data_IF_333077333966
#
_entry.id   IF_333077333966
#
_cell.length_a   1.000
_cell.length_b   1.000
_cell.length_c   1.000
_cell.angle_alpha   90.00
_cell.angle_beta   90.00
_cell.angle_gamma   90.00
#
_symmetry.space_group_name_H-M   'P 1'
#
loop_
_entity.id
_entity.type
_entity.pdbx_description
1 polymer ?
#
# COMPACT_ATOMS: atom_id res chain seq x y z
N UNK A 1 -14.91 12.67 -9.71
CA UNK A 1 -15.69 11.78 -10.34
C UNK A 1 -16.40 10.92 -9.08
N UNK A 2 -17.78 10.61 -8.81
CA UNK A 2 -18.76 10.87 -7.65
C UNK A 2 -18.68 9.15 -8.07
N UNK A 3 -17.87 7.93 -7.28
CA UNK A 3 -18.21 6.96 -7.26
C UNK A 3 -19.55 6.18 -6.65
N UNK A 4 -20.52 5.95 -7.45
CA UNK A 4 -21.95 5.50 -7.68
C UNK A 4 -21.67 3.98 -6.81
N UNK A 5 -22.14 3.96 -5.74
CA UNK A 5 -21.84 3.00 -4.62
C UNK A 5 -23.18 1.27 -5.53
N UNK A 6 -22.49 0.43 -5.37
CA UNK A 6 -22.23 -0.43 -6.30
C UNK A 6 -23.30 -1.53 -4.80
N UNK A 7 -24.25 -1.61 -4.40
CA UNK A 7 -25.14 -2.35 -3.85
C UNK A 7 -25.66 -3.60 -3.71
N UNK A 8 -25.50 -4.58 -5.54
CA UNK A 8 -25.77 -5.47 -5.47
C UNK A 8 -24.70 -6.04 -6.12
N UNK A 9 -24.06 -7.70 -6.02
CA UNK A 9 -23.47 -8.49 -6.67
C UNK A 9 -24.08 -9.04 -8.26
N UNK A 10 -23.12 -8.81 -9.45
CA UNK A 10 -23.46 -9.90 -10.26
C UNK A 10 -22.89 -10.93 -10.83
N UNK A 11 -23.30 -11.81 -11.40
CA UNK A 11 -22.86 -13.34 -11.66
C UNK A 11 -21.56 -13.41 -12.31
N UNK A 12 -21.76 -12.46 -13.24
CA UNK A 12 -20.40 -11.99 -13.75
C UNK A 12 -18.93 -11.68 -12.96
N UNK A 13 -19.30 -10.85 -11.78
CA UNK A 13 -18.34 -10.62 -10.93
C UNK A 13 -18.17 -11.79 -9.58
N UNK A 14 -19.14 -12.63 -9.36
CA UNK A 14 -18.63 -13.60 -8.60
C UNK A 14 -17.95 -14.52 -9.56
N UNK A 15 -17.94 -15.24 -10.54
CA UNK A 15 -17.08 -16.13 -11.58
C UNK A 15 -15.68 -15.10 -11.56
N UNK A 16 -15.83 -13.86 -12.28
CA UNK A 16 -14.40 -13.49 -11.54
C UNK A 16 -13.82 -13.60 -10.48
N UNK A 17 -14.19 -13.59 -9.01
CA UNK A 17 -14.05 -12.93 -7.96
C UNK A 17 -13.65 -15.25 -7.72
N UNK A 18 -14.04 -15.94 -8.07
CA UNK A 18 -14.01 -17.56 -8.08
C UNK A 18 -12.46 -17.80 -9.23
N UNK A 19 -12.66 -16.92 -10.33
CA UNK A 19 -11.41 -17.34 -11.17
C UNK A 19 -10.07 -17.24 -10.59
N UNK A 20 -10.24 -15.45 -10.33
CA UNK A 20 -8.80 -15.26 -9.52
C UNK A 20 -8.54 -15.73 -7.93
N UNK A 21 -9.32 -16.00 -7.32
CA UNK A 21 -8.90 -17.16 -5.99
C UNK A 21 -8.69 -18.22 -6.23
N UNK A 22 -9.13 -19.06 -7.17
CA UNK A 22 -8.99 -20.31 -7.32
C UNK A 22 -7.43 -20.26 -7.91
N UNK A 23 -7.08 -19.41 -8.98
CA UNK A 23 -5.82 -19.48 -9.28
C UNK A 23 -5.00 -18.65 -7.83
N UNK A 24 -5.02 -17.85 -7.14
CA UNK A 24 -4.29 -17.88 -6.46
C UNK A 24 -3.90 -18.98 -5.24
N UNK A 25 -4.97 -19.58 -5.23
CA UNK A 25 -4.64 -20.75 -4.41
C UNK A 25 -3.85 -22.00 -4.96
N UNK A 26 -4.29 -22.18 -6.28
CA UNK A 26 -2.97 -23.34 -6.80
C UNK A 26 -1.75 -22.67 -7.09
N UNK A 27 -1.70 -21.68 -7.34
CA UNK A 27 0.17 -20.71 -7.67
C UNK A 27 0.55 -20.19 -6.04
N UNK A 28 -0.35 -20.99 -4.79
CA UNK A 28 0.19 -21.08 -3.02
C UNK A 28 0.19 -19.28 -2.86
N UNK A 29 -0.71 -18.18 -3.71
CA UNK A 29 -0.49 -16.98 -3.14
C UNK A 29 -1.78 -17.03 -2.14
N UNK A 30 -2.07 -15.77 -0.98
CA UNK A 30 -2.64 -15.62 -0.11
C UNK A 30 -4.46 -15.09 -0.91
N UNK A 31 -5.66 -15.42 0.30
CA UNK A 31 -6.19 -14.88 -0.43
C UNK A 31 -6.72 -13.51 -0.57
N UNK A 32 -6.05 -12.83 0.37
CA UNK A 32 -5.97 -11.33 1.02
C UNK A 32 -5.16 -10.48 -0.75
N UNK A 33 -4.23 -11.26 -1.10
CA UNK A 33 -3.46 -10.80 -2.23
C UNK A 33 -5.27 -10.86 -3.83
N UNK A 34 -5.56 -11.82 -3.41
CA UNK A 34 -6.61 -12.21 -4.79
C UNK A 34 -7.96 -11.00 -4.72
N UNK A 35 -8.20 -10.80 -3.44
CA UNK A 35 -9.49 -9.67 -2.69
C UNK A 35 -8.95 -8.68 -3.58
N UNK A 36 -7.58 -8.34 -3.48
CA UNK A 36 -7.15 -6.51 -3.87
C UNK A 36 -6.88 -6.64 -5.09
N UNK A 37 -6.75 -7.71 -5.83
CA UNK A 37 -6.50 -7.45 -7.07
C UNK A 37 -7.86 -7.71 -7.73
N UNK A 38 -9.23 -8.63 -7.21
CA UNK A 38 -10.41 -8.48 -8.03
C UNK A 38 -10.65 -6.92 -7.36
N UNK A 39 -10.70 -6.65 -6.13
CA UNK A 39 -11.57 -5.04 -5.77
C UNK A 39 -10.17 -4.08 -6.68
N UNK A 40 -9.85 -4.40 -7.35
CA UNK A 40 -9.58 -3.38 -8.29
C UNK A 40 -9.98 -3.24 -9.34
N UNK A 41 -9.87 -4.87 -10.11
CA UNK A 41 -11.16 -4.44 -11.09
C UNK A 41 -12.40 -4.52 -10.88
N UNK A 42 -12.69 -4.77 -9.82
CA UNK A 42 -14.46 -4.40 -9.97
C UNK A 42 -14.92 -2.89 -9.35
N UNK A 43 -13.62 -2.30 -9.19
CA UNK A 43 -13.78 -0.61 -8.04
C UNK A 43 -14.53 -1.16 -7.16
N UNK A 44 -14.29 -2.08 -6.00
CA UNK A 44 -14.81 -2.69 -4.85
C UNK A 44 -13.91 -2.51 -4.14
N UNK A 45 -14.22 -2.89 -2.91
CA UNK A 45 -12.95 -2.66 -1.70
C UNK A 45 -12.60 -4.33 -1.05
N UNK A 46 -11.66 -4.53 -0.86
CA UNK A 46 -10.94 -6.32 -1.09
C UNK A 46 -11.88 -6.75 0.71
N UNK A 47 -12.45 -5.98 1.28
CA UNK A 47 -12.87 -6.63 2.43
C UNK A 47 -14.46 -6.96 1.88
N UNK A 48 -15.38 -6.09 0.66
CA UNK A 48 -16.43 -5.96 0.24
C UNK A 48 -16.30 -7.81 -0.92
N UNK A 49 -15.07 -7.76 -1.46
CA UNK A 49 -14.82 -9.28 -2.29
C UNK A 49 -14.91 -10.27 -1.19
N UNK A 50 -14.28 -10.17 -0.44
CA UNK A 50 -14.47 -11.00 0.61
C UNK A 50 -15.10 -11.61 1.66
N UNK A 51 -16.07 -10.48 1.99
CA UNK A 51 -17.76 -10.75 2.29
C UNK A 51 -18.50 -11.59 1.15
N UNK A 52 -18.35 -11.38 0.15
CA UNK A 52 -18.94 -12.40 -1.16
C UNK A 52 -18.48 -13.27 -0.93
N UNK A 53 -17.26 -13.01 -1.71
CA UNK A 53 -16.79 -14.73 -1.25
C UNK A 53 -16.82 -15.76 -0.13
N UNK A 54 -16.87 -15.63 0.96
CA UNK A 54 -17.25 -16.34 2.14
C UNK A 54 -18.61 -16.50 2.57
N UNK A 55 -19.65 -15.46 1.58
CA UNK A 55 -20.96 -15.59 2.25
C UNK A 55 -21.61 -16.53 0.87
N UNK A 56 -21.21 -16.50 -0.10
CA UNK A 56 -21.86 -16.91 -1.49
C UNK A 56 -20.88 -17.98 -2.30
N UNK A 57 -19.73 -16.89 -2.74
CA UNK A 57 -19.09 -18.12 -3.88
C UNK A 57 -18.06 -19.23 -3.61
N UNK A 58 -18.28 -19.20 -2.39
CA UNK A 58 -16.69 -20.15 -1.64
C UNK A 58 -17.68 -21.50 -1.68
N UNK A 59 -18.98 -21.53 -1.40
CA UNK A 59 -20.14 -22.35 -1.06
C UNK A 59 -20.54 -22.67 -2.34
N UNK A 60 -20.61 -22.24 -3.38
CA UNK A 60 -20.72 -22.57 -5.24
C UNK A 60 -19.85 -23.29 -5.15
N UNK A 61 -18.48 -22.87 -5.14
CA UNK A 61 -16.94 -23.28 -6.05
C UNK A 61 -16.78 -24.60 -4.84
N UNK A 62 -17.11 -25.61 -4.12
CA UNK A 62 -16.20 -25.81 -3.54
C UNK A 62 -15.23 -27.60 -3.86
N UNK A 63 -16.01 -27.74 -4.73
CA UNK A 63 -15.10 -28.72 -5.84
C UNK A 63 -14.00 -28.01 -6.24
N UNK A 64 -14.45 -26.64 -6.99
CA UNK A 64 -12.97 -26.13 -7.48
C UNK A 64 -12.03 -25.38 -6.61
N UNK A 65 -12.49 -25.43 -5.08
CA UNK A 65 -11.20 -25.25 -4.03
C UNK A 65 -10.52 -26.24 -3.99
N UNK A 66 -11.18 -27.40 -3.86
CA UNK A 66 -10.23 -28.76 -3.31
C UNK A 66 -9.73 -29.66 -4.74
N UNK A 67 -10.02 -29.09 -5.87
CA UNK A 67 -9.40 -29.23 -7.11
C UNK A 67 -8.03 -28.31 -7.20
N UNK A 68 -7.91 -27.09 -6.44
CA UNK A 68 -7.07 -26.13 -6.73
C UNK A 68 -6.13 -26.37 -5.52
N UNK A 69 -6.43 -26.76 -4.52
CA UNK A 69 -5.58 -27.04 -3.27
C UNK A 69 -4.76 -28.62 -3.92
N UNK A 70 -5.54 -29.64 -4.52
CA UNK A 70 -4.43 -30.57 -5.11
C UNK A 70 -3.37 -30.30 -5.64
N UNK A 71 -3.86 -29.56 -7.13
CA UNK A 71 -3.00 -28.87 -7.90
C UNK A 71 -2.13 -28.22 -7.02
N UNK A 72 -1.90 -27.69 -6.18
CA UNK A 72 -0.69 -27.08 -5.07
C UNK A 72 -0.02 -27.82 -4.88
N UNK A 73 -0.65 -28.92 -4.01
CA UNK A 73 0.30 -29.99 -3.30
C UNK A 73 1.13 -30.83 -4.27
N UNK A 74 0.37 -30.74 -5.57
CA UNK A 74 1.13 -31.91 -6.52
C UNK A 74 2.08 -31.20 -7.53
N UNK A 75 2.02 -29.79 -7.09
CA UNK A 75 2.91 -29.13 -7.85
C UNK A 75 4.24 -28.68 -6.85
N UNK A 76 4.38 -28.79 -5.49
CA UNK A 76 5.18 -28.93 -4.23
C UNK A 76 5.56 -29.64 -4.46
N UNK A 77 5.11 -31.33 -4.68
CA UNK A 77 5.50 -32.14 -4.48
C UNK A 77 6.82 -32.92 -6.19
N UNK A 78 6.26 -31.55 -7.34
CA UNK A 78 6.79 -32.15 -7.96
C UNK A 78 7.89 -30.91 -8.39
N UNK A 79 8.63 -29.86 -7.56
CA UNK A 79 9.11 -28.97 -8.02
C UNK A 79 9.55 -28.40 -6.26
N UNK A 80 11.13 -29.01 -5.51
CA UNK A 80 10.90 -28.77 -4.28
C UNK A 80 11.75 -27.12 -3.63
N UNK A 81 12.13 -26.94 -4.79
CA UNK A 81 12.70 -25.18 -4.72
C UNK A 81 12.19 -24.03 -4.69
N UNK A 82 10.87 -23.85 -4.81
CA UNK A 82 10.20 -22.77 -4.18
C UNK A 82 9.23 -23.10 -3.04
N UNK A 83 9.95 -22.62 -1.88
CA UNK A 83 9.93 -22.44 -0.77
C UNK A 83 10.78 -21.53 -0.07
N UNK A 84 11.08 -20.26 -0.80
CA UNK A 84 11.15 -19.20 0.24
C UNK A 84 11.04 -18.16 -0.78
N UNK A 85 9.79 -18.03 0.00
CA UNK A 85 8.81 -16.47 0.71
C UNK A 85 7.07 -16.88 0.86
N UNK A 86 6.75 -16.74 2.22
CA UNK A 86 5.79 -16.60 2.28
C UNK A 86 5.07 -17.94 3.28
N UNK A 87 5.83 -17.82 4.36
CA UNK A 87 4.85 -19.05 5.45
C UNK A 87 4.34 -17.67 6.63
N UNK A 88 3.06 -17.82 6.06
CA UNK A 88 2.12 -17.22 7.02
C UNK A 88 1.13 -17.85 6.84
N UNK A 89 0.77 -19.13 7.30
CA UNK A 89 -0.41 -19.86 7.57
C UNK A 89 -1.60 -19.34 8.82
N UNK A 90 -2.06 -18.00 8.24
CA UNK A 90 -3.38 -18.36 9.10
C UNK A 90 -4.22 -19.30 8.81
N UNK A 91 -4.19 -20.88 9.77
CA UNK A 91 -5.25 -21.10 9.34
C UNK A 91 -7.12 -21.11 9.97
N UNK A 92 -7.63 -20.50 9.04
CA UNK A 92 -8.74 -20.56 9.24
C UNK A 92 -9.74 -21.93 9.86
N UNK A 93 -9.73 -22.39 10.52
CA UNK A 93 -10.21 -23.69 11.32
C UNK A 93 -11.48 -23.39 10.55
N UNK A 94 -11.30 -24.51 9.74
CA UNK A 94 -12.99 -25.31 8.92
C UNK A 94 -13.83 -26.18 9.71
N UNK A 95 -14.61 -25.85 10.25
CA UNK A 95 -15.62 -26.68 11.05
C UNK A 95 -16.16 -28.02 9.79
N UNK A 96 -15.61 -28.81 9.61
CA UNK A 96 -16.18 -29.94 8.54
C UNK A 96 -16.91 -30.60 9.50
N UNK A 97 -18.44 -30.27 9.12
CA UNK A 97 -19.27 -31.50 8.79
C UNK A 97 -18.58 -32.75 8.94
N UNK A 98 -18.51 -33.54 9.60
CA UNK A 98 -17.99 -35.19 9.49
C UNK A 98 -19.87 -35.79 9.50
N UNK A 99 -19.78 -36.07 8.44
CA UNK A 99 -20.91 -37.31 8.14
C UNK A 99 -19.87 -38.83 8.17
N UNK A 100 -20.44 -39.45 9.66
CA UNK A 100 -19.78 -40.70 9.66
C UNK A 100 -20.08 -42.25 8.69
N UNK A 101 -19.58 -42.17 8.03
CA UNK A 101 -19.65 -43.93 7.82
C UNK A 101 -18.22 -43.88 7.92
N UNK A 102 -17.69 -44.22 9.02
CA UNK A 102 -16.12 -45.34 9.08
C UNK A 102 -16.19 -46.01 10.27
N UNK A 103 -16.24 -47.06 10.02
CA UNK A 103 -16.04 -48.52 10.83
C UNK A 103 -14.77 -47.96 11.67
N UNK A 104 -14.75 -48.52 12.77
CA UNK A 104 -13.35 -48.48 13.14
C UNK A 104 -13.03 -47.58 14.83
N UNK A 105 -13.84 -47.60 15.80
CA UNK A 105 -13.57 -46.73 16.53
C UNK A 105 -11.77 -47.07 17.34
N UNK A 106 -11.10 -46.41 16.44
CA UNK A 106 -10.02 -46.13 17.57
C UNK A 106 -10.17 -44.66 18.53
N UNK A 107 -10.47 -45.06 19.63
CA UNK A 107 -10.70 -44.71 20.82
C UNK A 107 -9.84 -43.69 21.13
N UNK A 108 -9.56 -41.78 20.44
CA UNK A 108 -8.37 -41.27 21.07
C UNK A 108 -7.54 -41.48 22.54
N UNK A 109 -6.69 -41.35 22.55
CA UNK A 109 -6.19 -42.04 23.95
C UNK A 109 -6.17 -40.48 24.72
N UNK A 110 -6.29 -40.38 25.87
CA UNK A 110 -5.76 -39.29 26.41
C UNK A 110 -4.47 -38.37 26.58
N UNK A 111 -3.11 -39.35 26.35
CA UNK A 111 -1.79 -38.75 25.76
C UNK A 111 -1.73 -38.31 24.31
N UNK A 112 -2.32 -38.74 23.49
CA UNK A 112 -2.86 -37.71 22.60
C UNK A 112 -3.20 -36.40 22.59
N UNK A 113 -4.52 -36.54 23.22
CA UNK A 113 -5.32 -34.97 23.79
C UNK A 113 -3.88 -34.14 24.96
N UNK A 114 -3.61 -34.73 25.22
CA UNK A 114 -2.46 -33.33 26.06
C UNK A 114 -1.16 -33.36 25.18
N UNK A 115 -0.64 -34.24 24.26
CA UNK A 115 0.36 -33.95 23.30
C UNK A 115 -0.42 -32.61 22.50
N UNK A 116 -1.66 -32.99 21.78
CA UNK A 116 -2.19 -31.65 21.51
C UNK A 116 -2.21 -30.39 22.01
N UNK A 117 -3.07 -30.59 23.21
CA UNK A 117 -2.70 -29.32 24.17
C UNK A 117 -1.89 -28.61 24.59
N UNK A 118 -0.61 -29.48 24.87
CA UNK A 118 0.22 -28.90 25.36
C UNK A 118 1.19 -28.12 23.90
N UNK A 119 1.09 -29.12 22.41
CA UNK A 119 1.45 -28.14 21.57
C UNK A 119 0.82 -27.20 20.70
N UNK A 120 -0.28 -27.08 21.24
CA UNK A 120 -1.61 -25.77 21.46
C UNK A 120 -1.16 -24.59 22.23
N UNK A 121 -0.64 -25.15 23.68
CA UNK A 121 0.06 -23.96 24.27
C UNK A 121 1.15 -23.56 23.67
N UNK A 122 1.95 -24.03 23.26
CA UNK A 122 3.55 -24.04 22.93
C UNK A 122 3.40 -22.79 21.17
N UNK A 123 2.29 -23.14 20.99
CA UNK A 123 1.60 -22.12 19.96
C UNK A 123 1.34 -20.92 20.20
N UNK A 124 0.07 -20.74 20.87
CA UNK A 124 -0.04 -19.81 21.54
C UNK A 124 0.49 -18.99 22.33
N UNK A 125 1.68 -19.42 23.14
CA UNK A 125 3.06 -18.87 23.51
C UNK A 125 3.69 -17.80 22.15
N UNK A 126 4.06 -18.72 21.98
CA UNK A 126 4.90 -18.10 20.38
C UNK A 126 4.31 -16.92 19.59
N UNK A 127 2.81 -16.97 19.25
CA UNK A 127 1.73 -16.25 18.77
C UNK A 127 1.40 -14.94 19.93
N UNK A 128 1.42 -14.90 20.93
CA UNK A 128 1.49 -13.98 22.04
C UNK A 128 3.08 -13.04 22.06
N UNK A 129 3.84 -14.24 21.91
CA UNK A 129 5.23 -12.94 22.06
C UNK A 129 5.64 -12.60 20.73
N UNK A 130 4.86 -13.25 19.33
CA UNK A 130 5.22 -11.87 18.28
C UNK A 130 4.26 -10.72 18.22
N UNK A 131 2.98 -11.44 18.76
CA UNK A 131 1.99 -10.04 18.92
C UNK A 131 2.58 -9.14 19.63
N UNK A 132 3.48 -9.21 20.75
CA UNK A 132 4.00 -8.29 21.49
C UNK A 132 4.93 -7.61 20.73
N UNK A 133 6.07 -8.48 20.09
CA UNK A 133 6.94 -7.44 19.00
C UNK A 133 6.47 -7.03 18.24
N UNK A 134 5.51 -7.65 17.86
CA UNK A 134 4.67 -6.28 16.80
C UNK A 134 4.26 -5.15 17.10
N UNK A 135 3.61 -5.16 18.17
CA UNK A 135 2.92 -4.27 19.29
C UNK A 135 3.71 -3.04 19.58
N UNK A 136 5.47 -3.61 19.98
CA UNK A 136 5.96 -2.86 20.58
C UNK A 136 6.92 -2.01 19.03
N UNK A 137 7.17 -2.79 18.15
CA UNK A 137 7.51 -1.83 16.53
C UNK A 137 6.38 -1.40 16.35
N UNK A 138 4.78 -1.44 16.52
CA UNK A 138 4.15 -0.85 15.98
C UNK A 138 4.32 1.04 16.52
N UNK A 139 3.98 0.47 18.25
CA UNK A 139 4.42 2.13 18.83
C UNK A 139 5.36 2.79 18.52
N UNK A 140 6.76 1.81 18.65
CA UNK A 140 7.86 2.31 18.14
C UNK A 140 7.97 3.29 16.68
N UNK A 141 7.50 3.09 15.79
CA UNK A 141 6.96 3.12 14.43
C UNK A 141 6.32 4.60 14.08
N UNK A 142 5.30 4.54 15.21
CA UNK A 142 4.45 5.69 15.42
C UNK A 142 5.01 6.54 16.02
N UNK A 143 5.68 6.70 16.85
CA UNK A 143 6.68 7.83 17.70
C UNK A 143 7.08 8.26 16.65
N UNK A 144 8.06 7.52 16.29
CA UNK A 144 9.26 7.72 14.76
C UNK A 144 8.42 8.73 14.12
N UNK A 145 7.21 8.58 13.31
CA UNK A 145 6.46 8.64 12.50
C UNK A 145 6.09 10.14 12.85
N UNK A 146 5.46 10.44 13.80
CA UNK A 146 5.51 11.73 14.44
C UNK A 146 6.64 12.42 14.33
N UNK A 147 7.65 12.39 15.06
CA UNK A 147 8.79 12.74 15.15
C UNK A 147 9.09 13.28 13.76
N UNK A 148 9.75 12.09 12.71
CA UNK A 148 9.65 12.77 11.45
C UNK A 148 8.67 13.73 10.86
N UNK A 149 7.42 13.71 11.08
CA UNK A 149 6.40 14.92 10.86
C UNK A 149 6.99 16.31 11.34
N UNK A 150 6.93 16.05 12.61
CA UNK A 150 7.60 16.97 13.29
C UNK A 150 8.56 18.28 12.82
N UNK A 151 9.63 17.57 12.70
CA UNK A 151 10.86 17.64 11.77
C UNK A 151 10.69 17.97 10.38
N UNK A 152 9.82 17.48 9.28
CA UNK A 152 9.04 17.97 8.53
C UNK A 152 8.90 19.08 8.22
N UNK A 153 7.61 19.41 9.20
CA UNK A 153 6.73 20.67 9.36
C UNK A 153 8.00 21.90 9.50
N UNK A 154 8.62 21.51 10.65
CA UNK A 154 9.89 22.94 11.03
C UNK A 154 10.89 23.04 9.80
N UNK A 155 11.38 22.09 9.23
CA UNK A 155 11.92 22.32 7.92
C UNK A 155 11.31 22.88 6.89
N UNK A 156 10.19 22.46 6.50
CA UNK A 156 9.34 23.20 5.47
C UNK A 156 9.48 24.50 6.08
N UNK A 157 9.15 24.84 7.34
CA UNK A 157 9.03 26.63 7.80
C UNK A 157 10.51 27.33 7.45
N UNK A 158 11.33 26.60 8.13
CA UNK A 158 12.83 27.07 8.25
C UNK A 158 12.60 27.44 6.23
N UNK A 159 12.67 26.49 5.31
CA UNK A 159 12.72 26.44 3.97
C UNK A 159 12.21 27.83 3.19
N UNK A 160 10.83 28.13 3.68
CA UNK A 160 10.28 29.22 3.11
C UNK A 160 10.52 30.52 4.00
N UNK A 161 11.07 30.66 4.98
CA UNK A 161 11.71 31.52 5.68
C UNK A 161 12.76 31.92 4.98
N UNK A 162 13.79 31.01 4.41
CA UNK A 162 15.24 31.14 3.25
C UNK A 162 15.08 31.58 2.15
N UNK A 163 13.31 30.93 1.93
CA UNK A 163 12.96 31.97 0.71
C UNK A 163 12.61 32.81 0.40
N UNK A 164 11.57 33.34 1.73
CA UNK A 164 11.68 35.06 1.95
C UNK A 164 12.48 36.14 1.53
N UNK A 165 13.52 35.21 2.37
CA UNK A 165 14.75 36.41 2.79
C UNK A 165 15.85 36.45 1.26
N UNK A 166 15.90 35.50 0.80
CA UNK A 166 16.31 35.18 -0.41
C UNK A 166 16.12 36.16 -1.83
N UNK A 167 14.53 36.27 -1.36
CA UNK A 167 13.55 37.42 -1.91
C UNK A 167 13.74 38.56 -2.00
N UNK A 168 14.33 38.51 -0.88
CA UNK A 168 14.20 40.21 -0.16
C UNK A 168 15.51 40.74 -0.65
N UNK A 169 16.44 39.91 -0.22
CA UNK A 169 17.95 40.23 -0.95
C UNK A 169 17.65 39.96 -2.03
N UNK A 170 16.78 39.53 -3.55
CA UNK A 170 17.09 39.77 -4.93
C UNK A 170 16.39 41.28 -5.14
N UNK A 171 15.15 41.66 -4.20
CA UNK A 171 14.46 42.71 -4.42
C UNK A 171 15.57 43.85 -4.28
N UNK A 172 16.52 43.95 -2.97
CA UNK A 172 17.07 45.17 -2.88
C UNK A 172 18.66 45.19 -4.00
N UNK A 173 18.98 43.94 -4.45
CA UNK A 173 19.97 43.91 -5.14
C UNK A 173 19.40 44.44 -6.80
N UNK A 174 18.33 44.05 -7.52
CA UNK A 174 17.08 44.75 -8.41
C UNK A 174 17.44 46.29 -8.39
N UNK A 175 16.70 46.68 -6.93
CA UNK A 175 16.87 48.19 -6.84
C UNK A 175 17.98 48.65 -6.88
N UNK A 176 19.07 48.15 -5.85
CA UNK A 176 20.26 48.75 -6.16
C UNK A 176 21.08 49.01 -7.53
N UNK A 177 21.07 47.96 -8.25
CA UNK A 177 21.01 47.87 -9.94
C UNK A 177 20.51 49.38 -10.62
N UNK A 178 18.95 49.56 -10.19
CA UNK A 178 18.16 50.50 -11.10
C UNK A 178 18.96 51.88 -10.32
N UNK A 179 19.02 52.13 -9.40
CA UNK A 179 19.97 53.45 -8.82
C UNK A 179 20.55 53.85 -9.29
N UNK A 180 22.09 52.55 -9.32
CA UNK A 180 22.78 52.89 -10.22
C UNK A 180 23.12 52.98 -11.46
N UNK A 181 22.56 52.60 -12.09
CA UNK A 181 21.77 52.79 -13.52
C UNK A 181 21.47 54.51 -13.88
N UNK A 182 20.76 54.94 -13.17
CA UNK A 182 20.33 56.19 -12.89
C UNK A 182 21.32 57.10 -12.52
N UNK A 183 21.91 56.60 -11.34
CA UNK A 183 22.93 57.82 -11.37
C UNK A 183 24.13 57.93 -12.37
N UNK A 184 24.11 57.04 -12.51
CA UNK A 184 25.30 56.84 -14.31
C UNK A 184 24.89 57.97 -15.39
N UNK A 185 23.31 57.59 -15.58
CA UNK A 185 22.59 58.75 -16.80
C UNK A 185 22.47 60.40 -16.11
N UNK A 186 21.91 60.37 -14.89
CA UNK A 186 22.46 61.79 -13.80
C UNK A 186 23.56 62.27 -13.96
N UNK A 187 24.82 61.52 -14.08
CA UNK A 187 25.92 62.10 -13.78
C UNK A 187 26.65 62.35 -15.45
N UNK A 188 25.99 61.48 -16.55
CA UNK A 188 26.15 61.75 -17.76
C UNK A 188 25.17 62.47 -18.21
N UNK A 189 24.55 63.51 -18.32
CA UNK A 189 22.92 64.54 -19.16
C UNK A 189 23.57 64.70 -20.27
N UNK A 190 24.73 64.45 -21.33
CA UNK A 190 25.18 64.90 -22.48
C UNK A 190 24.28 64.25 -23.11
N UNK A 191 24.29 62.92 -23.23
CA UNK A 191 23.55 61.88 -24.66
C UNK A 191 22.29 61.41 -24.38
N UNK A 192 20.98 61.66 -24.80
CA UNK A 192 19.95 60.89 -24.63
C UNK A 192 19.65 60.59 -25.72
N UNK A 193 19.40 59.01 -25.74
CA UNK A 193 19.58 57.91 -27.06
C UNK A 193 18.11 57.67 -26.71
N UNK A 194 17.44 57.64 -28.19
CA UNK A 194 16.01 57.42 -28.38
C UNK A 194 16.34 56.16 -29.36
N UNK A 195 15.26 55.35 -29.42
CA UNK A 195 15.49 53.54 -30.33
C UNK A 195 14.45 54.28 -31.30
N UNK A 196 14.78 54.07 -32.46
CA UNK A 196 14.03 54.31 -33.97
C UNK A 196 13.27 52.69 -33.99
N UNK A 197 12.52 52.72 -34.95
CA UNK A 197 11.41 52.02 -35.16
C UNK A 197 12.11 50.24 -35.57
N UNK A 198 12.93 50.35 -35.61
CA UNK A 198 14.20 49.10 -36.14
C UNK A 198 14.60 48.54 -35.16
N UNK A 199 14.78 49.15 -33.79
CA UNK A 199 15.63 48.85 -32.59
C UNK A 199 17.36 49.30 -32.51
N UNK A 200 17.21 50.54 -33.45
CA UNK A 200 19.00 51.15 -33.41
C UNK A 200 18.56 52.56 -32.23
N UNK A 201 19.98 52.38 -31.81
CA UNK A 201 19.81 53.60 -30.74
C UNK A 201 20.22 54.44 -31.12
N UNK A 202 19.84 55.62 -31.71
CA UNK A 202 20.39 57.11 -32.02
C UNK A 202 20.32 58.25 -30.71
N UNK A 203 21.71 59.40 -31.18
CA UNK A 203 21.96 60.17 -29.95
C UNK A 203 21.26 61.47 -30.46
N UNK A 204 21.04 61.80 -29.57
CA UNK A 204 20.06 62.77 -29.69
C UNK A 204 20.53 64.03 -28.59
N UNK A 205 21.27 64.87 -29.32
CA UNK A 205 21.86 66.25 -28.27
C UNK A 205 20.15 67.00 -28.29
N UNK A 206 20.33 68.32 -26.99
CA UNK A 206 19.45 68.37 -26.77
C UNK A 206 19.39 70.29 -27.00
#
# INVERSE_FOLDING_TARGET
>A
MTIARQDAWTHDEDLLLAEVVLRHIREGSTQLKAFEEVGKQLSRTSAACGFRWNSFVRKQYKSGIELAKKQRKEQVVNNPEVERDSIATVENVTIEEITPEHEGKESITLQEVILYLTKMDEFFQLDNKEKERISERSLFLERENVRLLEENVLLKENLKAVEEDYRALMQIMERARKLSVQEDEKANPKVSFQMDKNGNLERVNK
#
